data_IF_815698477899
#
_entry.id   IF_815698477899
#
_cell.length_a   1.000
_cell.length_b   1.000
_cell.length_c   1.000
_cell.angle_alpha   90.00
_cell.angle_beta   90.00
_cell.angle_gamma   90.00
#
_symmetry.space_group_name_H-M   'P 1'
#
loop_
_entity.id
_entity.type
_entity.pdbx_description
1 polymer ?
#
# COMPACT_ATOMS: atom_id res chain seq x y z
N UNK A 1 19.74 -2.88 -1.75
CA UNK A 1 19.10 -3.76 -0.24
C UNK A 1 17.32 -3.97 -0.36
N UNK A 2 17.19 -5.30 -0.51
CA UNK A 2 15.94 -5.18 -0.46
C UNK A 2 15.19 -5.22 1.11
N UNK A 3 14.54 -4.32 1.48
CA UNK A 3 14.16 -4.41 2.95
C UNK A 3 13.20 -5.63 3.08
N UNK A 4 13.28 -6.53 3.77
CA UNK A 4 12.82 -7.78 4.14
C UNK A 4 12.03 -7.93 5.44
N UNK A 5 11.49 -6.72 5.80
CA UNK A 5 10.64 -6.26 6.94
C UNK A 5 9.16 -6.17 6.96
N UNK A 6 8.61 -5.93 7.76
CA UNK A 6 6.86 -5.63 7.85
C UNK A 6 6.99 -4.35 7.28
N UNK A 7 6.27 -3.79 6.17
CA UNK A 7 6.13 -2.40 5.84
C UNK A 7 5.03 -2.16 5.96
N UNK A 8 4.75 -1.32 7.32
CA UNK A 8 3.15 -0.69 7.48
C UNK A 8 2.58 -0.11 6.57
N UNK A 9 0.99 -0.07 6.94
CA UNK A 9 0.38 0.48 5.64
C UNK A 9 0.82 2.39 5.74
N UNK A 10 1.02 2.76 6.39
CA UNK A 10 1.93 4.28 6.54
C UNK A 10 3.25 4.36 5.97
N UNK A 11 3.54 3.43 6.41
CA UNK A 11 5.29 4.09 5.41
C UNK A 11 4.96 3.40 3.91
N UNK A 12 3.94 2.70 3.37
CA UNK A 12 3.64 3.07 2.19
C UNK A 12 3.05 3.90 1.40
N UNK A 13 1.97 5.00 1.82
CA UNK A 13 1.38 5.89 1.81
C UNK A 13 2.80 6.89 1.74
N UNK A 14 3.20 7.24 2.76
CA UNK A 14 4.21 8.12 3.05
C UNK A 14 5.47 7.84 2.39
N UNK A 15 5.67 7.11 1.37
CA UNK A 15 6.85 6.50 0.57
C UNK A 15 6.56 7.23 -0.75
N UNK A 16 5.10 6.59 -1.25
CA UNK A 16 4.06 6.85 -2.52
C UNK A 16 4.08 8.84 -2.40
N UNK A 17 3.78 8.84 -1.35
CA UNK A 17 3.67 10.42 -1.36
C UNK A 17 5.51 11.47 -1.75
N UNK A 18 5.86 10.92 -1.04
CA UNK A 18 7.62 11.30 -1.27
C UNK A 18 8.37 11.01 -2.78
N UNK A 19 7.60 10.17 -3.12
CA UNK A 19 7.96 9.46 -5.01
C UNK A 19 7.69 10.25 -5.58
N UNK A 20 5.91 11.08 -5.38
CA UNK A 20 5.39 11.88 -6.64
C UNK A 20 4.58 10.75 -7.00
N UNK A 21 4.20 9.97 -6.07
CA UNK A 21 3.23 9.19 -6.63
C UNK A 21 2.11 9.70 -5.70
N UNK A 22 0.45 9.42 -6.23
CA UNK A 22 -0.78 10.16 -6.20
C UNK A 22 -1.55 8.30 -5.07
N UNK A 23 -1.84 7.87 -4.11
CA UNK A 23 -2.59 6.98 -3.98
C UNK A 23 -3.45 7.31 -4.66
N UNK A 24 -4.52 6.03 -4.93
CA UNK A 24 -5.82 5.83 -6.19
C UNK A 24 -6.59 5.04 -5.05
N UNK A 25 -6.02 3.64 -4.79
CA UNK A 25 -6.95 2.99 -4.08
C UNK A 25 -6.08 1.85 -3.25
N UNK A 26 -6.69 1.18 -1.98
CA UNK A 26 -6.16 0.15 -0.94
C UNK A 26 -7.25 -0.57 -0.93
N UNK A 27 -6.69 -1.77 -1.01
CA UNK A 27 -7.64 -2.76 -0.62
C UNK A 27 -6.65 -4.33 0.17
N UNK A 28 -7.86 -5.30 0.86
CA UNK A 28 -7.45 -6.16 1.47
C UNK A 28 -7.69 -7.35 0.33
N UNK A 29 -6.60 -8.05 0.16
CA UNK A 29 -6.35 -9.18 -0.51
C UNK A 29 -7.18 -8.69 -2.16
N UNK A 30 -7.27 -9.69 -3.31
CA UNK A 30 -7.31 -9.38 -4.79
C UNK A 30 -8.76 -8.99 -5.17
N UNK A 31 -9.48 -9.49 -3.76
CA UNK A 31 -11.01 -9.24 -4.56
C UNK A 31 -11.45 -7.56 -4.19
N UNK A 32 -10.56 -6.61 -3.99
CA UNK A 32 -11.00 -5.07 -3.50
C UNK A 32 -11.71 -4.94 -2.21
N UNK A 33 -11.52 -6.51 -1.46
CA UNK A 33 -12.40 -6.14 -0.21
C UNK A 33 -12.10 -4.50 0.65
N UNK A 34 -12.19 -4.56 1.64
CA UNK A 34 -12.25 -3.73 2.82
C UNK A 34 -10.55 -3.76 3.43
N UNK A 35 -9.74 -3.27 3.45
CA UNK A 35 -8.51 -3.21 4.32
C UNK A 35 -8.67 -3.52 5.54
N UNK A 36 -8.51 -4.70 6.17
CA UNK A 36 -8.55 -5.15 7.54
C UNK A 36 -7.13 -5.26 7.75
N UNK A 37 -7.11 -4.82 9.56
CA UNK A 37 -5.81 -5.38 9.89
C UNK A 37 -5.27 -6.89 10.09
N UNK A 38 -6.32 -7.60 10.26
CA UNK A 38 -6.33 -9.11 9.60
C UNK A 38 -5.97 -9.58 8.27
N UNK A 39 -6.27 -8.53 7.34
CA UNK A 39 -5.97 -8.69 5.82
C UNK A 39 -4.65 -9.57 5.54
N UNK A 40 -4.80 -10.60 5.11
CA UNK A 40 -3.22 -11.44 4.79
C UNK A 40 -2.06 -10.27 3.81
N UNK A 41 -2.82 -9.64 2.99
CA UNK A 41 -2.25 -9.03 1.87
C UNK A 41 -3.57 -7.38 1.60
N UNK A 42 -2.32 -6.87 1.61
CA UNK A 42 -2.96 -5.33 1.25
C UNK A 42 -2.06 -5.06 0.04
N UNK A 43 -2.72 -4.36 -0.87
CA UNK A 43 -2.78 -3.89 -2.51
C UNK A 43 -3.42 -2.68 -2.37
N UNK A 44 -2.02 -1.86 -3.01
CA UNK A 44 -1.87 -0.48 -3.20
C UNK A 44 -1.74 -0.21 -4.22
N UNK A 45 -2.78 0.91 -5.16
CA UNK A 45 -2.62 1.01 -6.70
C UNK A 45 -2.37 3.15 -6.45
N UNK A 46 -1.11 2.80 -7.18
CA UNK A 46 -0.53 4.20 -7.16
C UNK A 46 -0.70 4.98 -8.85
N UNK A 47 -0.61 6.19 -8.44
CA UNK A 47 -0.56 6.73 -10.33
C UNK A 47 0.49 7.92 -10.15
N UNK A 48 1.23 7.79 -11.06
CA UNK A 48 2.24 9.18 -11.21
C UNK A 48 1.42 10.42 -11.14
N UNK A 49 1.97 11.16 -10.39
CA UNK A 49 1.53 12.73 -10.07
C UNK A 49 2.53 13.27 -11.84
#
# INVERSE_FOLDING_TARGET
>A
PRKTGIVLPNEIRLQAHLTGFRLVAEYGNYQRDELLPSSPRAIYILEKS
#
